data_IF_689936747535
#
_entry.id   IF_689936747535
#
_cell.length_a   1.000
_cell.length_b   1.000
_cell.length_c   1.000
_cell.angle_alpha   90.00
_cell.angle_beta   90.00
_cell.angle_gamma   90.00
#
_symmetry.space_group_name_H-M   'P 1'
#
loop_
_entity.id
_entity.type
_entity.pdbx_description
1 polymer ?
#
# COMPACT_ATOMS: atom_id res chain seq x y z
N UNK A 1 6.32 9.47 -0.53
CA UNK A 1 6.33 9.28 1.48
C UNK A 1 6.17 10.65 2.27
N UNK A 2 7.56 10.50 2.47
CA UNK A 2 8.34 12.23 3.39
C UNK A 2 7.87 13.04 2.95
N UNK A 3 7.52 13.47 2.00
CA UNK A 3 6.88 14.70 1.22
C UNK A 3 5.50 14.69 1.41
N UNK A 4 4.89 13.65 1.41
CA UNK A 4 3.30 13.97 2.19
C UNK A 4 3.15 13.86 3.69
N UNK A 5 3.42 12.96 3.85
CA UNK A 5 3.67 13.45 5.81
C UNK A 5 3.86 14.81 6.21
N UNK A 6 5.44 15.49 5.63
CA UNK A 6 5.56 16.61 5.68
C UNK A 6 4.40 17.87 5.66
N UNK A 7 3.80 17.90 4.95
CA UNK A 7 2.60 18.56 4.54
C UNK A 7 1.36 18.03 5.71
N UNK A 8 1.56 17.18 6.34
CA UNK A 8 0.14 16.62 7.21
C UNK A 8 -0.79 15.81 6.75
N UNK A 9 -0.32 15.07 5.90
CA UNK A 9 -1.46 14.22 4.99
C UNK A 9 -1.76 13.21 5.70
N UNK A 10 -3.09 13.06 6.42
CA UNK A 10 -3.95 12.10 7.17
C UNK A 10 -3.81 10.49 6.08
N UNK A 11 -3.94 10.39 5.29
CA UNK A 11 -4.18 9.29 4.00
C UNK A 11 -3.12 9.41 3.05
N UNK A 12 -2.34 8.34 3.11
CA UNK A 12 -1.38 7.82 1.43
C UNK A 12 -1.92 6.96 1.10
N UNK A 13 -2.50 7.21 -0.61
CA UNK A 13 -2.68 6.17 -1.42
C UNK A 13 -1.75 6.00 -2.56
N UNK A 14 -1.66 4.23 -2.78
CA UNK A 14 -0.50 3.99 -3.22
C UNK A 14 -0.94 3.05 -4.95
N UNK A 15 -0.83 3.53 -5.43
CA UNK A 15 -1.17 2.94 -6.87
C UNK A 15 -0.30 2.17 -7.95
N UNK A 16 0.05 1.17 -7.29
CA UNK A 16 1.14 -0.11 -7.82
C UNK A 16 2.09 0.17 -7.66
N UNK A 17 2.86 0.51 -6.64
CA UNK A 17 4.11 1.51 -6.10
C UNK A 17 5.54 0.19 -6.44
N UNK A 18 5.07 -0.89 -6.50
CA UNK A 18 6.66 -1.60 -7.10
C UNK A 18 6.44 -2.07 -8.05
N UNK A 19 5.67 -1.14 -8.77
CA UNK A 19 5.81 -2.04 -10.73
C UNK A 19 7.08 -2.05 -10.80
N UNK A 20 7.56 -2.41 -11.71
CA UNK A 20 8.72 -2.66 -12.39
C UNK A 20 10.14 -2.86 -11.37
N UNK A 21 9.96 -3.20 -10.28
CA UNK A 21 10.68 -3.25 -9.17
C UNK A 21 11.38 -4.35 -9.14
N UNK A 22 12.57 -4.97 -9.28
CA UNK A 22 13.29 -6.34 -8.47
C UNK A 22 12.57 -6.63 -6.47
N UNK A 23 12.84 -8.01 -6.85
CA UNK A 23 12.64 -8.32 -4.96
C UNK A 23 12.78 -7.43 -4.20
N UNK A 24 14.44 -6.84 -4.30
CA UNK A 24 15.16 -6.57 -3.30
C UNK A 24 14.44 -4.80 -2.94
N UNK A 25 14.37 -3.98 -3.98
CA UNK A 25 13.37 -2.75 -4.26
C UNK A 25 11.82 -2.85 -3.86
N UNK A 26 11.27 -3.60 -4.26
CA UNK A 26 9.88 -4.08 -3.40
C UNK A 26 9.67 -3.69 -2.09
N UNK A 27 10.83 -4.98 -1.72
CA UNK A 27 10.90 -4.89 -0.41
C UNK A 27 11.14 -3.67 0.22
N UNK A 28 12.19 -2.69 -0.22
CA UNK A 28 12.36 -1.30 0.37
C UNK A 28 10.87 -0.20 0.48
N UNK A 29 10.29 -0.32 -0.98
CA UNK A 29 9.01 0.02 -0.94
C UNK A 29 7.91 -0.32 0.55
N UNK A 30 7.82 -1.93 0.53
CA UNK A 30 6.76 -1.91 1.40
C UNK A 30 6.87 -1.59 2.86
N UNK A 31 8.43 -2.06 3.24
CA UNK A 31 8.71 -1.14 4.78
C UNK A 31 8.64 -0.10 4.72
N UNK A 32 8.81 1.38 3.78
CA UNK A 32 8.21 2.71 3.58
C UNK A 32 6.42 2.37 4.16
N UNK A 33 5.98 1.66 3.32
CA UNK A 33 4.53 1.52 3.53
C UNK A 33 4.52 1.07 4.87
N UNK A 34 4.78 0.29 5.80
CA UNK A 34 4.59 0.32 6.82
C UNK A 34 5.12 0.90 8.00
N UNK A 35 5.91 1.71 7.56
CA UNK A 35 6.51 2.85 8.75
C UNK A 35 5.43 3.94 8.27
N UNK A 36 4.90 4.24 7.51
CA UNK A 36 3.58 4.89 7.02
C UNK A 36 2.95 4.85 8.09
N UNK A 37 1.89 3.66 7.81
CA UNK A 37 0.86 3.22 8.56
C UNK A 37 1.02 2.79 10.21
N UNK A 38 2.46 2.87 10.94
CA UNK A 38 2.96 2.73 12.26
C UNK A 38 2.89 4.18 12.91
N UNK A 39 3.35 5.17 12.04
CA UNK A 39 3.81 6.53 12.26
C UNK A 39 1.96 7.06 12.70
N UNK A 40 1.27 6.34 12.35
CA UNK A 40 -0.45 6.78 12.39
C UNK A 40 -1.40 7.45 11.18
N UNK A 41 -0.54 7.03 9.89
CA UNK A 41 -1.00 7.34 8.63
C UNK A 41 -2.17 6.86 8.09
N UNK A 42 -3.31 7.03 7.83
CA UNK A 42 -4.28 5.92 6.79
C UNK A 42 -3.24 5.38 5.50
N UNK A 43 -3.41 4.20 4.78
CA UNK A 43 -2.70 3.97 4.06
C UNK A 43 -3.83 2.89 3.15
N UNK A 44 -3.80 3.14 1.55
CA UNK A 44 -4.56 2.80 1.05
C UNK A 44 -3.11 1.84 -0.35
N UNK A 45 -3.40 0.52 0.06
CA UNK A 45 -2.20 -0.01 -1.24
C UNK A 45 -3.15 0.04 -2.07
N UNK A 46 -2.86 0.22 -3.71
CA UNK A 46 -3.49 -1.12 -4.82
C UNK A 46 -2.70 -1.75 -5.05
N UNK A 47 -3.08 -2.81 -5.60
CA UNK A 47 -1.94 -3.81 -6.35
C UNK A 47 -2.97 -4.90 -6.82
N UNK A 48 -2.05 -5.57 -7.67
CA UNK A 48 -2.59 -6.83 -8.38
C UNK A 48 -1.36 -7.95 -7.64
N UNK A 49 -1.06 -7.68 -6.84
CA UNK A 49 -0.05 -9.00 -6.04
C UNK A 49 -0.18 -8.77 -5.03
N UNK A 50 -1.06 -10.22 -4.32
CA UNK A 50 -1.45 -10.66 -3.19
C UNK A 50 -0.40 -10.80 -2.19
N UNK A 51 0.98 -11.35 -2.43
CA UNK A 51 1.67 -11.32 -1.99
C UNK A 51 2.43 -9.79 -0.96
N UNK A 52 2.19 -8.85 -2.11
CA UNK A 52 2.78 -7.32 -1.21
C UNK A 52 1.87 -7.15 -0.49
N UNK A 53 0.20 -7.51 -0.71
CA UNK A 53 -0.94 -6.94 -0.12
C UNK A 53 -0.81 -7.16 1.34
N UNK A 54 -0.57 -8.47 1.32
CA UNK A 54 -0.68 -9.47 2.63
C UNK A 54 0.77 -8.88 3.59
N UNK A 55 1.92 -8.37 2.88
CA UNK A 55 3.26 -8.20 3.76
C UNK A 55 2.58 -6.97 4.93
N UNK A 56 1.92 -6.09 4.35
CA UNK A 56 1.77 -4.83 4.89
C UNK A 56 0.42 -4.45 5.38
N UNK A 57 -0.79 -5.21 4.56
CA UNK A 57 -1.99 -4.84 4.76
C UNK A 57 -2.97 -5.51 5.96
N UNK A 58 -3.45 -4.76 6.92
CA UNK A 58 -4.74 -5.21 7.80
C UNK A 58 -5.80 -5.50 7.45
N UNK A 59 -6.29 -5.10 5.92
CA UNK A 59 -7.60 -5.45 5.50
C UNK A 59 -7.53 -5.41 4.20
N UNK A 60 -8.40 -6.50 3.34
CA UNK A 60 -7.81 -6.65 1.97
C UNK A 60 -9.84 -6.24 1.39
N UNK A 61 -9.58 -5.73 0.07
CA UNK A 61 -10.68 -5.54 -0.54
C UNK A 61 -10.55 -6.34 -2.11
N UNK A 62 -11.23 -6.80 -2.68
CA UNK A 62 -11.35 -7.66 -4.22
C UNK A 62 -11.93 -6.85 -5.02
N UNK A 63 -11.26 -5.76 -6.11
CA UNK A 63 -12.19 -5.33 -6.94
C UNK A 63 -12.08 -6.35 -8.24
N UNK A 64 -13.31 -6.61 -9.00
CA UNK A 64 -12.95 -7.00 -10.06
C UNK A 64 -13.99 -6.59 -11.03
N UNK A 65 -13.63 -5.63 -12.04
CA UNK A 65 -14.52 -4.87 -13.31
C UNK A 65 -14.84 -3.88 -12.45
N UNK A 66 -14.43 -3.14 -11.69
CA UNK A 66 -14.71 -2.02 -11.09
C UNK A 66 -15.68 -2.03 -9.72
N UNK A 67 -16.20 -3.27 -9.35
CA UNK A 67 -17.13 -3.29 -8.50
C UNK A 67 -16.15 -4.58 -7.32
N UNK A 68 -16.93 -4.20 -6.28
CA UNK A 68 -16.37 -4.76 -4.92
C UNK A 68 -16.15 -6.25 -4.95
N UNK A 69 -16.00 -7.23 -4.79
CA UNK A 69 -16.38 -8.43 -5.04
C UNK A 69 -16.17 -9.40 -3.85
N UNK A 70 -15.44 -8.87 -3.18
CA UNK A 70 -15.69 -9.34 -1.57
C UNK A 70 -14.31 -8.56 -0.39
N UNK A 71 -14.39 -8.50 0.85
CA UNK A 71 -13.35 -8.00 1.71
C UNK A 71 -12.96 -8.75 2.79
N UNK A 72 -11.97 -8.78 3.12
CA UNK A 72 -11.66 -9.28 4.30
C UNK A 72 -10.65 -9.12 5.63
#
# INVERSE_FOLDING_TARGET
IARAVYFGAKVLVLDEPTAALGVKQSGVVLKYVAAARDAGLGVVLITHNPHHAHLVGDRFVLLKRGVMSGSH
#
